data_IF_706119867231
#
_entry.id   IF_706119867231
#
_cell.length_a   1.000
_cell.length_b   1.000
_cell.length_c   1.000
_cell.angle_alpha   90.00
_cell.angle_beta   90.00
_cell.angle_gamma   90.00
#
_symmetry.space_group_name_H-M   'P 1'
#
loop_
_entity.id
_entity.type
_entity.pdbx_description
1 polymer ?
#
# COMPACT_ATOMS: atom_id res chain seq x y z
N UNK A 1 -6.47 15.19 -11.55
CA UNK A 1 -5.94 15.54 -12.88
C UNK A 1 -6.75 15.96 -14.02
N UNK A 2 -7.47 14.48 -14.68
CA UNK A 2 -7.88 15.32 -15.45
C UNK A 2 -9.43 14.48 -15.11
N UNK A 3 -9.98 15.91 -15.50
CA UNK A 3 -11.99 15.85 -15.10
C UNK A 3 -12.45 15.10 -16.05
N UNK A 4 -12.34 15.42 -17.22
CA UNK A 4 -12.81 14.43 -18.47
C UNK A 4 -12.66 13.02 -18.48
N UNK A 5 -11.92 12.46 -17.22
CA UNK A 5 -11.85 10.84 -17.56
C UNK A 5 -12.67 10.22 -15.60
N UNK A 6 -12.75 11.49 -15.37
CA UNK A 6 -13.98 11.26 -13.90
C UNK A 6 -15.28 11.51 -14.69
N UNK A 7 -15.19 12.18 -15.74
CA UNK A 7 -17.03 12.59 -15.91
C UNK A 7 -17.69 11.14 -17.32
N UNK A 8 -16.03 10.83 -17.32
CA UNK A 8 -16.44 9.30 -18.22
C UNK A 8 -17.10 8.38 -17.46
N UNK A 9 -16.06 7.78 -16.13
CA UNK A 9 -16.55 7.17 -15.91
C UNK A 9 -17.77 7.31 -14.93
N UNK A 10 -18.04 8.43 -14.56
CA UNK A 10 -19.88 8.74 -14.05
C UNK A 10 -20.67 8.59 -14.91
N UNK A 11 -20.44 8.54 -16.28
CA UNK A 11 -21.07 8.19 -17.27
C UNK A 11 -21.43 6.80 -17.53
N UNK A 12 -20.13 6.19 -17.23
CA UNK A 12 -20.41 4.48 -17.55
C UNK A 12 -21.22 4.00 -16.41
N UNK A 13 -21.16 4.67 -15.50
CA UNK A 13 -22.19 4.36 -14.39
C UNK A 13 -23.30 4.71 -14.25
N UNK A 14 -24.20 5.40 -15.03
CA UNK A 14 -25.07 6.29 -15.12
C UNK A 14 -26.20 5.07 -15.73
N UNK A 15 -26.95 5.07 -14.61
CA UNK A 15 -28.04 4.05 -15.00
C UNK A 15 -27.40 2.65 -14.08
N UNK A 16 -26.57 1.52 -13.86
CA UNK A 16 -26.00 1.07 -13.47
C UNK A 16 -25.84 1.33 -11.35
N UNK A 17 -26.06 2.15 -11.44
CA UNK A 17 -26.06 2.89 -9.43
C UNK A 17 -27.15 3.49 -9.10
N UNK A 18 -27.60 3.42 -7.95
CA UNK A 18 -28.48 4.56 -7.31
C UNK A 18 -27.71 5.68 -6.84
N UNK A 19 -26.46 5.19 -6.84
CA UNK A 19 -25.79 5.93 -5.97
C UNK A 19 -25.40 7.61 -6.88
N UNK A 20 -25.27 8.32 -6.05
CA UNK A 20 -25.33 9.79 -6.52
C UNK A 20 -23.83 10.08 -7.22
N UNK A 21 -23.53 10.33 -7.95
CA UNK A 21 -21.47 10.46 -8.28
C UNK A 21 -21.56 11.90 -9.23
N UNK A 22 -20.65 12.74 -8.25
CA UNK A 22 -20.18 13.96 -8.45
C UNK A 22 -18.73 13.93 -9.06
N UNK A 23 -18.13 14.96 -10.10
CA UNK A 23 -16.58 14.90 -9.88
C UNK A 23 -16.54 16.20 -10.36
N UNK A 24 -15.38 16.68 -9.66
CA UNK A 24 -14.53 17.81 -9.84
C UNK A 24 -12.93 17.60 -10.13
N UNK A 25 -12.43 18.98 -10.23
CA UNK A 25 -10.80 18.50 -10.81
C UNK A 25 -10.20 19.22 -9.60
N UNK A 26 -9.07 18.49 -8.99
CA UNK A 26 -8.51 19.11 -7.71
C UNK A 26 -7.05 18.76 -7.72
N UNK A 27 -6.27 19.27 -7.52
CA UNK A 27 -4.54 18.66 -7.20
C UNK A 27 -4.28 18.55 -6.25
N UNK A 28 -4.41 17.17 -5.52
CA UNK A 28 -4.37 16.07 -4.52
C UNK A 28 -2.57 16.94 -3.67
N UNK A 29 -1.90 16.98 -4.63
CA UNK A 29 -0.31 18.16 -4.18
C UNK A 29 -1.21 19.30 -3.01
N UNK A 30 -2.13 20.20 -3.62
CA UNK A 30 -2.13 21.45 -3.13
C UNK A 30 -3.23 21.44 -2.13
N UNK A 31 -3.04 21.40 -0.62
CA UNK A 31 -4.06 21.09 0.75
C UNK A 31 -4.86 22.64 0.46
N UNK A 32 -4.72 23.30 0.12
CA UNK A 32 -5.81 24.54 0.05
C UNK A 32 -7.12 24.03 -1.40
N UNK A 33 -6.24 23.45 -2.04
CA UNK A 33 -7.46 22.65 -3.33
C UNK A 33 -8.28 21.64 -2.55
N UNK A 34 -7.60 20.86 -1.71
CA UNK A 34 -8.44 19.60 -1.09
C UNK A 34 -9.36 20.37 0.06
N UNK A 35 -9.05 21.44 0.94
CA UNK A 35 -9.81 22.22 1.79
C UNK A 35 -11.42 22.68 0.90
N UNK A 36 -10.69 23.79 -0.56
CA UNK A 36 -11.81 24.23 -0.67
C UNK A 36 -12.64 22.85 -1.29
N UNK A 37 -12.61 22.04 -1.66
CA UNK A 37 -13.30 20.59 -2.59
C UNK A 37 -13.87 19.76 -0.95
N UNK A 38 -13.22 19.79 -0.16
CA UNK A 38 -13.96 19.46 1.04
C UNK A 38 -14.59 20.40 1.21
N UNK A 39 -14.70 21.19 1.51
CA UNK A 39 -15.45 22.46 2.09
C UNK A 39 -17.07 22.47 0.98
N UNK A 40 -16.68 22.54 -0.28
CA UNK A 40 -17.89 22.78 -1.07
C UNK A 40 -18.34 21.05 -0.59
N UNK A 41 -18.18 19.99 -0.88
CA UNK A 41 -18.79 18.37 -0.89
C UNK A 41 -19.42 18.21 0.28
N UNK A 42 -18.56 18.48 1.76
CA UNK A 42 -18.88 18.34 3.46
C UNK A 42 -19.07 16.82 3.30
N UNK A 43 -17.87 15.75 2.83
CA UNK A 43 -17.92 14.57 2.87
C UNK A 43 -17.75 14.15 4.29
N UNK A 44 -18.62 13.25 4.93
CA UNK A 44 -18.13 12.66 6.44
C UNK A 44 -16.83 11.43 6.38
N UNK A 45 -15.96 11.40 5.10
CA UNK A 45 -15.27 10.28 4.88
C UNK A 45 -14.37 10.97 3.42
N UNK A 46 -13.03 11.28 3.54
CA UNK A 46 -12.22 11.11 2.25
C UNK A 46 -11.48 9.96 2.17
N UNK A 47 -11.40 9.04 1.43
CA UNK A 47 -11.04 7.83 0.78
C UNK A 47 -10.34 8.09 -0.08
N UNK A 48 -8.41 8.60 0.11
CA UNK A 48 -7.96 8.19 -0.66
C UNK A 48 -7.27 6.88 -1.63
N UNK A 49 -8.04 6.81 -2.96
CA UNK A 49 -7.04 5.38 -3.44
C UNK A 49 -5.95 5.61 -4.95
N UNK A 50 -5.80 6.69 -4.60
CA UNK A 50 -4.91 7.31 -5.86
C UNK A 50 -3.15 6.70 -5.36
N UNK A 51 -2.39 7.43 -5.95
CA UNK A 51 -0.71 7.12 -5.46
C UNK A 51 -0.36 7.23 -4.19
N UNK A 52 0.73 7.39 -3.58
CA UNK A 52 1.04 6.93 -2.02
C UNK A 52 1.45 8.33 -1.70
N UNK A 53 1.74 9.40 -2.83
CA UNK A 53 2.42 10.79 -2.98
C UNK A 53 1.25 11.97 -2.12
N UNK A 54 0.31 11.53 -2.34
CA UNK A 54 -0.91 12.48 -2.21
C UNK A 54 -1.09 12.11 -0.35
N UNK A 55 -0.87 11.04 0.54
CA UNK A 55 -1.86 10.77 1.81
C UNK A 55 -1.62 12.08 2.60
N UNK A 56 -0.38 12.58 2.82
CA UNK A 56 -0.30 13.49 3.93
C UNK A 56 -0.59 15.10 3.49
N UNK A 57 -1.12 15.39 2.23
CA UNK A 57 -1.36 16.86 2.11
C UNK A 57 -2.92 16.32 2.36
N UNK A 58 -3.67 15.10 2.05
CA UNK A 58 -5.27 14.57 1.98
C UNK A 58 -5.51 14.86 3.31
N UNK A 59 -4.56 14.36 4.32
CA UNK A 59 -4.10 13.94 5.99
C UNK A 59 -4.48 15.43 6.09
N UNK A 60 -3.68 16.30 5.84
CA UNK A 60 -3.76 17.63 6.30
C UNK A 60 -5.06 18.30 6.16
N UNK A 61 -5.51 18.61 4.66
CA UNK A 61 -6.70 18.95 4.44
C UNK A 61 -8.19 18.46 5.25
N UNK A 62 -7.99 17.02 5.96
CA UNK A 62 -8.90 16.40 6.58
C UNK A 62 -8.98 16.97 7.81
N UNK A 63 -8.13 17.43 8.16
CA UNK A 63 -8.18 17.73 9.70
C UNK A 63 -8.48 19.04 9.96
N UNK A 64 -7.88 19.87 8.70
CA UNK A 64 -8.40 20.97 8.94
C UNK A 64 -9.77 21.28 8.35
N UNK A 65 -10.51 20.57 7.99
CA UNK A 65 -11.80 20.36 7.79
C UNK A 65 -12.88 19.94 9.11
N UNK A 66 -12.02 19.25 9.31
CA UNK A 66 -12.20 18.00 10.51
C UNK A 66 -13.17 17.01 9.95
N UNK A 67 -12.77 16.35 9.35
CA UNK A 67 -13.43 15.12 8.42
C UNK A 67 -12.73 14.11 8.57
N UNK A 68 -12.99 13.12 8.41
CA UNK A 68 -12.67 11.13 8.34
C UNK A 68 -11.67 11.08 7.60
N UNK A 69 -10.39 10.56 7.35
CA UNK A 69 -9.61 9.96 6.36
C UNK A 69 -9.78 8.30 6.45
N UNK A 70 -9.40 7.95 5.18
CA UNK A 70 -8.89 6.25 5.24
C UNK A 70 -7.92 6.48 3.80
N UNK A 71 -6.91 5.62 3.43
CA UNK A 71 -6.13 5.49 1.92
C UNK A 71 -5.93 4.02 2.21
N UNK A 72 -5.54 3.73 0.93
CA UNK A 72 -5.32 1.86 0.55
C UNK A 72 -3.62 1.49 0.40
N UNK A 73 -2.51 2.64 0.73
CA UNK A 73 -0.94 2.72 0.35
C UNK A 73 -1.15 3.25 1.40
N UNK A 74 0.35 3.36 2.25
CA UNK A 74 1.44 3.87 2.63
C UNK A 74 2.19 5.53 1.80
N UNK A 75 2.36 6.30 2.82
CA UNK A 75 2.83 7.47 1.47
C UNK A 75 4.84 6.66 1.34
N UNK A 76 5.08 7.25 0.34
CA UNK A 76 5.92 8.03 -0.03
C UNK A 76 6.01 9.05 -0.75
N UNK A 77 7.73 9.94 -0.72
CA UNK A 77 7.53 10.99 -1.31
C UNK A 77 7.75 10.95 -2.41
N UNK A 78 7.57 11.64 -3.57
CA UNK A 78 7.44 11.25 -5.35
C UNK A 78 9.28 11.59 -5.39
N UNK A 79 9.80 12.12 -4.57
CA UNK A 79 11.20 12.02 -4.94
C UNK A 79 12.31 11.57 -3.95
N UNK A 80 12.09 10.00 -4.37
CA UNK A 80 13.18 9.14 -2.97
C UNK A 80 14.96 9.88 -2.96
N UNK A 81 15.31 10.46 -4.19
CA UNK A 81 16.82 11.19 -3.93
C UNK A 81 16.41 12.56 -2.98
N UNK A 82 15.31 12.85 -2.70
CA UNK A 82 15.21 13.94 -1.70
C UNK A 82 16.74 13.66 -0.63
N UNK A 83 17.39 14.87 -0.58
CA UNK A 83 18.29 14.74 0.61
C UNK A 83 17.65 14.34 2.02
N UNK A 84 16.42 15.56 2.12
CA UNK A 84 15.82 15.59 4.01
C UNK A 84 14.62 13.91 3.72
N UNK A 85 14.41 14.19 3.02
CA UNK A 85 13.85 12.28 3.04
C UNK A 85 14.49 11.37 3.19
N UNK A 86 15.74 11.18 2.83
CA UNK A 86 16.18 10.25 2.84
C UNK A 86 17.17 10.27 4.62
N UNK A 87 17.40 11.15 5.11
CA UNK A 87 18.12 11.19 6.14
C UNK A 87 16.59 10.94 7.42
N UNK A 88 15.66 11.19 7.27
CA UNK A 88 14.51 11.00 8.06
C UNK A 88 13.85 9.58 7.59
N UNK A 89 14.57 9.09 6.55
CA UNK A 89 14.00 7.66 5.90
C UNK A 89 15.08 6.67 6.97
N UNK A 90 16.43 6.96 6.76
CA UNK A 90 17.63 6.23 7.37
C UNK A 90 17.45 6.36 8.95
N UNK A 91 16.99 7.62 9.47
CA UNK A 91 16.67 7.69 10.90
C UNK A 91 15.81 6.32 11.18
N UNK A 92 15.00 6.54 10.86
CA UNK A 92 13.21 5.33 10.97
C UNK A 92 14.18 4.08 10.66
N UNK A 93 14.60 3.80 9.43
CA UNK A 93 15.34 2.44 9.25
C UNK A 93 15.85 1.91 10.64
N UNK A 94 17.05 2.97 10.87
CA UNK A 94 17.59 2.88 12.50
C UNK A 94 16.91 2.55 13.55
N UNK A 95 15.73 3.23 13.91
CA UNK A 95 14.71 2.82 14.74
C UNK A 95 14.10 1.66 15.22
N UNK A 96 13.55 1.15 13.53
CA UNK A 96 13.35 -0.03 13.33
C UNK A 96 13.98 -1.13 13.50
N UNK A 97 15.05 -0.83 12.99
CA UNK A 97 16.05 -2.05 12.67
C UNK A 97 15.89 -2.86 11.44
N UNK A 98 15.31 -2.27 9.85
CA UNK A 98 15.19 -3.10 9.00
C UNK A 98 15.08 -1.77 7.73
N UNK A 99 16.23 -2.62 6.58
CA UNK A 99 15.33 -1.51 5.06
C UNK A 99 14.44 -1.24 4.92
N UNK A 100 13.25 -1.00 4.83
CA UNK A 100 12.35 -1.00 3.64
C UNK A 100 11.75 0.03 3.04
N UNK A 101 11.40 0.62 1.92
CA UNK A 101 10.61 1.49 1.72
C UNK A 101 9.33 2.05 2.13
N UNK A 102 8.54 0.70 2.11
CA UNK A 102 7.34 1.23 2.38
C UNK A 102 6.99 0.95 4.33
N UNK A 103 6.47 1.92 4.59
CA UNK A 103 6.45 2.29 6.00
C UNK A 103 5.73 3.58 6.25
N UNK A 104 4.16 3.02 7.34
CA UNK A 104 3.22 3.92 7.64
C UNK A 104 4.06 4.92 8.67
N UNK A 105 4.72 4.59 9.27
CA UNK A 105 5.17 5.96 10.13
C UNK A 105 4.93 7.14 9.49
N UNK A 106 5.09 7.51 8.41
CA UNK A 106 4.45 8.78 8.51
C UNK A 106 3.44 9.54 8.33
N UNK A 107 2.22 8.25 8.49
CA UNK A 107 0.88 8.29 8.49
C UNK A 107 0.51 8.32 10.18
N UNK A 108 0.89 7.54 10.99
CA UNK A 108 1.81 7.18 12.09
C UNK A 108 1.70 8.30 12.41
N UNK A 109 2.58 9.14 12.65
CA UNK A 109 2.63 10.60 12.76
C UNK A 109 1.89 11.53 13.32
N UNK A 110 0.69 11.32 12.18
CA UNK A 110 -0.47 12.03 12.86
C UNK A 110 -1.69 11.80 13.70
N UNK A 111 -1.57 10.74 14.50
CA UNK A 111 -1.95 10.12 15.35
C UNK A 111 -2.80 10.82 16.34
N UNK A 112 -1.96 11.43 17.14
CA UNK A 112 -2.06 12.56 17.94
C UNK A 112 -3.15 13.79 17.19
N UNK A 113 -2.93 14.18 16.35
CA UNK A 113 -3.47 15.07 15.56
C UNK A 113 -4.74 15.01 15.59
N UNK A 114 -5.25 13.39 14.80
CA UNK A 114 -6.62 12.60 14.95
C UNK A 114 -7.47 12.65 16.21
N UNK A 115 -6.58 11.86 16.94
CA UNK A 115 -6.97 11.69 18.23
C UNK A 115 -7.77 13.24 18.96
N UNK A 116 -7.06 13.99 18.74
CA UNK A 116 -7.34 15.28 19.75
C UNK A 116 -8.51 15.57 19.24
N UNK A 117 -8.30 15.75 18.00
CA UNK A 117 -9.58 16.57 16.61
C UNK A 117 -10.85 15.46 16.71
N UNK A 118 -11.43 14.37 17.65
CA UNK A 118 -12.00 13.13 17.59
C UNK A 118 -12.21 12.74 16.26
N UNK A 119 -11.45 12.49 15.40
CA UNK A 119 -11.48 12.58 13.95
C UNK A 119 -10.76 10.64 14.15
N UNK A 120 -10.94 9.74 12.94
CA UNK A 120 -10.50 8.54 12.60
C UNK A 120 -9.65 8.82 11.22
N UNK A 121 -8.43 8.01 11.15
CA UNK A 121 -7.72 7.97 10.24
C UNK A 121 -7.39 6.31 10.18
N UNK A 122 -8.03 5.86 8.66
CA UNK A 122 -8.29 4.33 8.53
C UNK A 122 -7.10 4.38 7.44
N UNK A 123 -5.81 3.51 8.15
CA UNK A 123 -4.72 3.54 6.91
C UNK A 123 -4.59 1.98 6.33
N UNK A 124 -4.57 1.65 5.38
CA UNK A 124 -4.16 0.54 4.51
C UNK A 124 -5.37 0.02 4.56
N UNK A 125 -6.75 0.20 3.42
CA UNK A 125 -7.84 -0.33 3.27
C UNK A 125 -7.73 -0.83 1.92
N UNK A 126 -6.81 -1.57 1.54
CA UNK A 126 -6.69 -1.76 0.11
C UNK A 126 -6.82 -3.54 0.09
N UNK A 127 -6.19 -4.08 -0.82
CA UNK A 127 -6.26 -5.52 -0.61
C UNK A 127 -5.15 -5.96 -0.17
N UNK A 128 -4.45 -5.31 -0.06
CA UNK A 128 -2.44 -5.98 0.30
C UNK A 128 -1.55 -4.27 0.36
N UNK A 129 -1.38 -3.71 1.58
CA UNK A 129 -2.70 -3.70 2.74
C UNK A 129 -4.09 -3.82 2.76
N UNK A 130 -4.95 -4.91 3.84
CA UNK A 130 -6.54 -4.33 4.36
C UNK A 130 -6.92 -6.06 4.13
N UNK A 131 -7.27 -6.28 3.25
CA UNK A 131 -7.88 -7.32 2.70
C UNK A 131 -7.42 -8.75 3.25
N UNK A 132 -6.07 -8.71 3.37
CA UNK A 132 -5.20 -9.86 4.10
C UNK A 132 -5.08 -9.78 5.41
N UNK A 133 -5.12 -8.68 6.55
CA UNK A 133 -5.29 -8.38 7.48
C UNK A 133 -6.41 -8.42 8.06
N UNK A 134 -7.78 -8.66 7.13
CA UNK A 134 -9.29 -9.00 7.48
C UNK A 134 -9.06 -10.30 7.33
N UNK A 135 -8.20 -10.98 6.45
CA UNK A 135 -8.16 -12.62 6.53
C UNK A 135 -7.96 -13.04 7.84
N UNK A 136 -6.49 -12.53 8.28
CA UNK A 136 -5.98 -13.01 9.32
C UNK A 136 -6.38 -13.00 10.91
N UNK A 137 -7.57 -11.36 10.17
CA UNK A 137 -8.20 -11.20 11.91
C UNK A 137 -9.64 -12.45 11.88
N UNK A 138 -9.86 -12.58 10.88
CA UNK A 138 -10.88 -13.04 10.96
C UNK A 138 -10.86 -15.02 11.34
N UNK A 139 -9.56 -15.22 10.71
CA UNK A 139 -9.14 -16.66 10.97
C UNK A 139 -8.47 -16.93 12.48
N UNK A 140 -7.85 -16.17 13.19
CA UNK A 140 -7.78 -15.43 14.38
C UNK A 140 -9.06 -16.04 15.32
N UNK A 141 -9.96 -15.27 15.00
CA UNK A 141 -11.47 -14.76 15.72
C UNK A 141 -12.08 -16.37 15.60
N UNK A 142 -11.96 -16.95 14.49
CA UNK A 142 -13.30 -17.99 13.94
C UNK A 142 -12.75 -19.10 13.80
N UNK A 143 -11.15 -19.39 13.20
CA UNK A 143 -10.92 -21.21 13.19
C UNK A 143 -9.63 -21.41 13.72
N UNK A 144 -9.07 -20.46 14.61
CA UNK A 144 -7.33 -20.71 15.16
C UNK A 144 -7.63 -20.44 16.42
N UNK A 145 -7.12 -21.23 17.47
CA UNK A 145 -7.28 -20.86 19.04
C UNK A 145 -5.76 -19.94 19.18
N UNK A 146 -4.63 -20.34 18.04
CA UNK A 146 -3.20 -19.61 17.98
C UNK A 146 -2.46 -19.73 16.37
N UNK A 147 -2.26 -18.32 16.19
CA UNK A 147 -1.71 -18.21 14.75
C UNK A 147 0.14 -18.27 15.28
N UNK A 148 0.58 -19.53 14.82
CA UNK A 148 2.07 -19.27 15.02
C UNK A 148 2.69 -18.75 13.88
N UNK A 149 2.49 -19.12 12.42
CA UNK A 149 2.92 -18.28 11.34
C UNK A 149 1.57 -18.25 10.24
N UNK A 150 2.11 -17.12 9.60
CA UNK A 150 1.28 -16.34 8.59
C UNK A 150 2.06 -16.43 7.07
N UNK A 151 1.92 -16.92 6.07
CA UNK A 151 2.55 -16.56 4.83
C UNK A 151 1.37 -16.12 3.76
N UNK A 152 1.68 -14.65 3.29
CA UNK A 152 0.62 -14.10 2.55
C UNK A 152 1.29 -14.54 1.64
N UNK A 153 0.62 -14.91 0.55
CA UNK A 153 0.41 -15.81 -0.79
C UNK A 153 -0.26 -14.86 -1.80
N UNK A 154 0.45 -13.59 -2.73
CA UNK A 154 0.06 -12.77 -3.69
C UNK A 154 0.09 -13.18 -5.04
N UNK A 155 -0.74 -13.04 -5.71
CA UNK A 155 -0.78 -13.62 -7.52
C UNK A 155 -1.19 -13.21 -7.88
N UNK A 156 -0.77 -12.59 -9.38
CA UNK A 156 -1.39 -11.86 -10.35
C UNK A 156 -1.25 -13.31 -11.61
N UNK A 157 -2.95 -13.64 -11.78
CA UNK A 157 -3.25 -14.53 -12.64
C UNK A 157 -3.57 -13.69 -13.54
N UNK A 158 -3.11 -12.51 -14.28
CA UNK A 158 -4.28 -11.69 -15.60
C UNK A 158 -3.04 -12.04 -16.52
N UNK A 159 -3.45 -11.83 -17.71
CA UNK A 159 -2.98 -11.59 -19.08
C UNK A 159 -3.22 -9.95 -20.05
N UNK A 160 -2.43 -9.64 -20.09
CA UNK A 160 -2.37 -8.29 -20.59
C UNK A 160 -1.99 -8.47 -22.43
N UNK A 161 -2.41 -9.54 -22.85
CA UNK A 161 -1.86 -9.79 -23.96
C UNK A 161 -0.32 -9.26 -24.39
N UNK A 162 0.63 -8.61 -23.45
CA UNK A 162 1.76 -8.03 -24.13
C UNK A 162 3.14 -8.59 -23.34
N UNK A 163 4.15 -8.55 -23.98
CA UNK A 163 5.40 -9.45 -23.73
C UNK A 163 5.69 -8.77 -22.42
N UNK A 164 5.14 -7.08 -22.06
CA UNK A 164 5.23 -6.77 -20.39
C UNK A 164 3.95 -5.93 -20.59
N UNK A 165 3.78 -5.90 -19.08
CA UNK A 165 2.89 -4.88 -18.59
C UNK A 165 2.82 -5.20 -17.49
N UNK A 166 2.38 -3.74 -16.78
CA UNK A 166 2.52 -3.76 -15.64
C UNK A 166 0.76 -3.53 -14.84
N UNK A 167 -0.26 -3.62 -14.31
CA UNK A 167 -1.19 -3.39 -13.86
C UNK A 167 -1.02 -2.19 -12.83
N UNK A 168 0.01 -1.93 -12.23
CA UNK A 168 0.39 -1.05 -11.22
C UNK A 168 1.21 0.01 -11.30
N UNK A 169 1.34 0.92 -10.41
CA UNK A 169 2.63 1.74 -11.15
C UNK A 169 4.09 1.19 -11.62
N UNK A 170 4.71 1.19 -12.65
CA UNK A 170 5.35 0.94 -13.33
C UNK A 170 6.83 1.25 -11.85
N UNK A 171 7.29 2.19 -11.50
CA UNK A 171 8.36 2.62 -10.30
C UNK A 171 8.11 2.30 -9.55
N UNK A 172 7.26 1.95 -8.43
CA UNK A 172 6.53 1.25 -7.57
C UNK A 172 7.40 0.38 -7.68
N UNK A 173 6.91 -0.60 -8.78
CA UNK A 173 7.22 -2.22 -8.57
C UNK A 173 8.50 -2.27 -9.03
N UNK A 174 9.14 -1.37 -9.39
CA UNK A 174 10.46 -1.47 -9.73
C UNK A 174 11.53 -1.14 -8.13
N UNK A 175 10.72 -0.10 -7.43
CA UNK A 175 11.50 -0.05 -6.43
C UNK A 175 11.30 -1.35 -5.42
N UNK A 176 9.79 -2.05 -5.33
CA UNK A 176 9.36 -3.52 -4.61
C UNK A 176 10.84 -4.55 -5.23
N UNK A 177 11.37 -4.59 -6.21
CA UNK A 177 11.54 -5.61 -6.64
C UNK A 177 13.35 -5.29 -6.37
N UNK A 178 13.71 -4.39 -6.54
CA UNK A 178 15.06 -3.98 -5.89
C UNK A 178 15.22 -3.57 -4.61
N UNK A 179 14.23 -3.02 -3.98
CA UNK A 179 14.51 -3.38 -2.45
C UNK A 179 15.11 -4.26 -1.63
N UNK A 180 15.63 -4.59 -0.71
CA UNK A 180 15.97 -5.66 0.71
C UNK A 180 14.15 -5.87 0.86
N UNK A 181 13.99 -7.26 1.20
CA UNK A 181 13.05 -7.92 1.12
C UNK A 181 13.36 -7.80 2.85
N UNK A 182 12.27 -7.76 3.45
CA UNK A 182 12.14 -8.08 5.15
C UNK A 182 10.81 -8.92 5.44
N UNK A 183 10.94 -9.70 6.52
CA UNK A 183 9.95 -10.70 7.23
C UNK A 183 9.97 -10.65 8.75
N UNK A 184 8.90 -10.89 9.27
CA UNK A 184 8.98 -10.73 10.65
C UNK A 184 9.23 -12.55 11.15
N UNK A 185 10.56 -12.65 11.97
CA UNK A 185 10.83 -13.91 12.84
C UNK A 185 10.87 -13.78 14.11
N UNK A 186 10.17 -14.48 15.46
CA UNK A 186 10.67 -14.69 16.74
C UNK A 186 11.14 -13.43 16.96
N UNK A 187 10.37 -12.50 17.16
CA UNK A 187 9.74 -11.33 17.42
C UNK A 187 10.77 -9.98 17.31
N UNK A 188 11.13 -10.28 16.10
CA UNK A 188 12.60 -9.50 15.67
C UNK A 188 12.11 -9.12 13.56
N UNK A 189 12.38 -7.93 12.86
CA UNK A 189 13.10 -7.89 11.47
C UNK A 189 14.06 -8.82 11.22
N UNK A 190 13.41 -9.72 10.22
CA UNK A 190 14.63 -10.27 9.70
C UNK A 190 14.98 -9.82 7.84
N UNK A 191 16.11 -9.14 7.60
CA UNK A 191 16.22 -8.26 6.10
C UNK A 191 16.86 -9.78 5.04
N UNK A 192 16.73 -9.07 3.85
CA UNK A 192 17.43 -10.27 2.98
C UNK A 192 17.94 -9.54 1.98
N UNK A 193 18.43 -10.24 1.26
CA UNK A 193 19.05 -9.04 -0.59
C UNK A 193 17.82 -9.09 -1.27
N UNK A 194 17.71 -8.52 -2.37
CA UNK A 194 15.88 -8.08 -2.82
C UNK A 194 16.16 -9.53 -3.70
N UNK A 195 14.94 -9.85 -3.98
CA UNK A 195 14.66 -10.97 -4.34
C UNK A 195 15.45 -12.51 -4.53
N UNK A 196 15.66 -12.43 -3.30
CA UNK A 196 16.75 -13.71 -2.64
C UNK A 196 16.21 -14.73 -2.25
N UNK A 197 15.03 -14.84 -1.81
CA UNK A 197 14.18 -16.12 -1.44
C UNK A 197 12.81 -16.18 -2.44
N UNK A 198 12.99 -17.31 -3.40
CA UNK A 198 12.15 -17.59 -4.28
C UNK A 198 11.43 -18.99 -3.66
N UNK A 199 10.52 -19.42 -4.17
CA UNK A 199 9.39 -20.23 -4.12
C UNK A 199 8.91 -20.23 -5.35
N UNK A 200 8.15 -21.98 -5.20
CA UNK A 200 7.53 -21.93 -6.67
C UNK A 200 5.61 -23.09 -5.59
N UNK A 201 5.16 -22.11 -6.09
CA UNK A 201 3.69 -22.75 -5.39
C UNK A 201 2.66 -23.13 -7.00
N UNK A 202 1.39 -24.10 -6.68
CA UNK A 202 1.19 -24.24 -7.45
C UNK A 202 -0.76 -23.42 -6.72
N UNK A 203 -1.56 -22.31 -7.23
CA UNK A 203 -2.53 -21.73 -7.31
C UNK A 203 -3.26 -22.54 -7.82
N UNK A 204 -4.58 -22.57 -6.79
CA UNK A 204 -5.86 -23.01 -7.79
C UNK A 204 -6.49 -22.36 -8.47
N UNK A 205 -6.80 -22.54 -9.49
CA UNK A 205 -7.09 -21.98 -10.70
C UNK A 205 -6.40 -20.96 -11.82
N UNK A 206 -5.00 -20.96 -11.22
CA UNK A 206 -4.16 -20.24 -11.77
C UNK A 206 -2.90 -21.38 -12.39
N UNK A 207 -2.64 -22.25 -11.56
CA UNK A 207 -1.48 -23.30 -12.07
C UNK A 207 -0.17 -22.35 -11.01
N UNK A 208 0.82 -23.12 -11.34
CA UNK A 208 2.17 -23.27 -10.87
C UNK A 208 2.95 -21.95 -11.04
N UNK A 209 3.27 -20.77 -9.94
CA UNK A 209 4.26 -19.73 -10.17
C UNK A 209 5.03 -19.66 -9.78
N UNK A 210 6.59 -19.06 -9.50
CA UNK A 210 7.29 -18.72 -9.60
C UNK A 210 6.96 -17.06 -8.05
N UNK A 211 7.21 -17.59 -7.09
CA UNK A 211 7.03 -15.91 -6.01
C UNK A 211 8.21 -15.92 -5.11
N UNK A 212 8.31 -14.88 -5.14
CA UNK A 212 9.77 -14.42 -4.64
C UNK A 212 8.98 -13.29 -3.21
N UNK A 213 10.11 -13.92 -1.85
CA UNK A 213 9.18 -12.82 -0.98
C UNK A 213 10.42 -11.23 -1.04
N UNK A 214 9.31 -10.50 -0.31
CA UNK A 214 9.72 -9.02 -0.01
C UNK A 214 8.88 -8.27 1.21
N UNK A 215 9.17 -7.56 1.20
CA UNK A 215 8.61 -6.64 2.31
C UNK A 215 7.31 -6.05 2.12
N UNK A 216 6.42 -6.56 2.88
CA UNK A 216 5.15 -5.55 2.70
C UNK A 216 4.47 -5.29 3.47
N UNK A 217 3.50 -3.98 3.90
CA UNK A 217 3.38 -3.15 4.96
C UNK A 217 2.33 -3.49 6.21
N UNK A 218 1.40 -4.43 5.24
CA UNK A 218 0.60 -5.57 6.60
C UNK A 218 1.55 -6.14 7.23
N UNK A 219 2.55 -6.53 7.09
CA UNK A 219 3.39 -7.61 8.07
C UNK A 219 3.65 -6.34 9.44
N UNK A 220 3.84 -5.24 9.36
CA UNK A 220 3.80 -4.22 10.64
C UNK A 220 2.72 -4.78 11.22
N UNK A 221 1.36 -4.15 11.20
CA UNK A 221 0.02 -4.34 11.48
C UNK A 221 -0.15 -6.25 12.44
N UNK A 222 0.27 -6.87 11.39
CA UNK A 222 0.07 -8.08 11.61
C UNK A 222 1.08 -9.11 12.92
N UNK A 223 2.07 -8.32 12.64
CA UNK A 223 2.61 -8.58 13.96
C UNK A 223 3.09 -7.32 15.04
N UNK A 224 2.36 -6.43 14.87
CA UNK A 224 1.81 -5.80 16.49
C UNK A 224 0.61 -6.06 16.90
N UNK A 225 -0.34 -6.66 16.12
CA UNK A 225 -1.55 -7.20 16.44
C UNK A 225 -2.02 -8.68 16.66
N UNK A 226 -0.95 -9.56 16.19
CA UNK A 226 -0.87 -10.91 16.80
C UNK A 226 0.22 -11.65 17.44
N UNK A 227 0.23 -11.45 18.90
CA UNK A 227 1.44 -10.96 19.15
C UNK A 227 2.29 -12.31 19.85
N UNK A 228 1.38 -13.29 19.76
CA UNK A 228 1.82 -14.95 19.13
C UNK A 228 2.66 -15.39 18.22
N UNK A 229 2.43 -14.68 17.04
CA UNK A 229 3.00 -15.07 15.91
C UNK A 229 4.61 -14.89 16.06
N UNK A 230 4.93 -16.09 15.54
CA UNK A 230 6.62 -16.67 15.51
C UNK A 230 7.30 -15.93 13.91
N UNK A 231 6.62 -16.01 13.18
CA UNK A 231 6.85 -15.59 11.59
C UNK A 231 5.73 -15.29 10.89
N UNK A 232 5.93 -14.08 9.91
CA UNK A 232 5.16 -13.21 8.78
C UNK A 232 6.18 -13.46 7.64
N UNK A 233 5.47 -13.52 6.60
CA UNK A 233 5.96 -13.38 5.58
C UNK A 233 5.31 -13.21 4.43
N UNK A 234 5.28 -12.37 3.13
CA UNK A 234 4.81 -11.74 1.92
C UNK A 234 5.84 -12.14 1.00
N UNK A 235 5.06 -13.15 0.33
CA UNK A 235 5.70 -13.40 -1.18
C UNK A 235 4.28 -12.65 -2.26
N UNK A 236 5.00 -12.78 -3.55
CA UNK A 236 4.52 -12.22 -4.81
C UNK A 236 4.81 -12.75 -5.95
N UNK A 237 3.89 -13.02 -6.76
CA UNK A 237 4.70 -13.92 -8.35
C UNK A 237 4.81 -12.56 -9.34
N UNK A 238 6.04 -13.21 -9.91
CA UNK A 238 6.66 -12.80 -10.74
C UNK A 238 7.10 -13.56 -11.84
N UNK A 239 6.85 -12.95 -13.24
CA UNK A 239 6.97 -13.79 -14.12
C UNK A 239 8.07 -13.55 -15.12
N UNK A 240 9.10 -15.02 -15.40
CA UNK A 240 10.73 -14.31 -15.85
C UNK A 240 10.57 -13.39 -16.50
N UNK A 241 9.53 -13.54 -17.75
CA UNK A 241 9.86 -12.40 -18.47
C UNK A 241 9.44 -10.63 -18.52
N UNK A 242 8.76 -10.91 -16.93
CA UNK A 242 8.53 -9.79 -16.46
C UNK A 242 9.74 -9.11 -15.87
N UNK A 243 10.57 -9.88 -14.66
CA UNK A 243 11.62 -9.57 -14.39
C UNK A 243 12.71 -8.89 -15.16
N UNK A 244 13.06 -9.78 -16.41
CA UNK A 244 13.90 -9.70 -17.22
C UNK A 244 13.60 -8.01 -17.87
N UNK A 245 12.58 -7.90 -17.92
CA UNK A 245 12.36 -6.27 -18.24
C UNK A 245 12.72 -5.48 -17.50
N UNK A 246 11.90 -5.78 -16.14
CA UNK A 246 12.44 -4.70 -15.05
C UNK A 246 13.68 -4.39 -14.54
N UNK A 247 14.21 -5.67 -14.70
CA UNK A 247 15.69 -5.79 -14.87
C UNK A 247 16.58 -4.86 -15.96
N UNK A 248 16.12 -4.94 -16.89
CA UNK A 248 17.06 -4.31 -18.27
C UNK A 248 16.22 -2.80 -17.49
N UNK A 249 15.54 -2.52 -16.97
CA UNK A 249 14.95 -0.80 -17.04
C UNK A 249 15.57 -0.33 -16.06
N UNK A 250 16.14 -1.26 -14.68
CA UNK A 250 16.92 -0.75 -13.69
C UNK A 250 18.72 -0.59 -14.44
N UNK A 251 18.56 -1.50 -15.32
CA UNK A 251 20.16 -1.04 -15.72
C UNK A 251 20.46 -0.12 -16.96
N UNK A 252 19.15 0.88 -16.73
CA UNK A 252 19.45 1.98 -18.24
C UNK A 252 19.39 3.19 -17.49
N UNK A 253 18.72 3.03 -16.52
CA UNK A 253 18.15 4.61 -15.67
C UNK A 253 17.04 4.50 -15.60
#
# INVERSE_FOLDING_TARGET
>A
RTKSKCDELAADLEGKTETKITTAQVDADDVDQVIALIKEYQPDLVMNIALPYQDLTIMDACLACGVNYMDTANYEPEDTEDPEWREIYNKRCEEKGFSAYFDYSWQWAYREKFEKAGLTALLGCGFDPGVTQAYCAHAKKNEFDTIDTIDILDCNGGDHGYAFATNFNPEVNLREVSAPGSYWEDGHWVEIPAMSIKREYDFDCVGQKDMYLLHHEEIESLAENIPEVKRIRFFMTFGQSYLTHMNCLENVG
#
